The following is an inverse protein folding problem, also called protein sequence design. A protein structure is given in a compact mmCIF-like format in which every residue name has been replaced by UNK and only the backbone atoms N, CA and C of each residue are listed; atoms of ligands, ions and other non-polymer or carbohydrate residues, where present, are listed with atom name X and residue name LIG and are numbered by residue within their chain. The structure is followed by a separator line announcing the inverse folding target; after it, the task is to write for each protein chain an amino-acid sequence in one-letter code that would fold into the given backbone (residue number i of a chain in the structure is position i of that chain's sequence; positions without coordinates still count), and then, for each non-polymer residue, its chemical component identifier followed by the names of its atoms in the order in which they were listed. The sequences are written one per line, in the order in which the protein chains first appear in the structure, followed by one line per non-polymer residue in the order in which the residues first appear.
data_IF_853051018816
#
_entry.id   IF_853051018816
#
_cell.length_a   1.000
_cell.length_b   1.000
_cell.length_c   1.000
_cell.angle_alpha   90.00
_cell.angle_beta   90.00
_cell.angle_gamma   90.00
#
_symmetry.space_group_name_H-M   'P 1'
#
loop_
_entity.id
_entity.type
_entity.pdbx_description
1 polymer ?
#
# COMPACT_ATOMS: atom_id res chain seq x y z
N UNK A 1 -15.34 4.08 -25.30
CA UNK A 1 -14.42 5.12 -24.32
C UNK A 1 -14.37 4.74 -23.28
N UNK A 2 -12.78 3.73 -22.67
CA UNK A 2 -12.98 2.92 -21.39
C UNK A 2 -12.73 3.84 -20.03
N UNK A 3 -13.60 3.82 -18.83
CA UNK A 3 -13.32 4.18 -18.17
C UNK A 3 -11.97 3.51 -17.21
N UNK A 4 -10.95 4.43 -16.83
CA UNK A 4 -10.03 3.97 -16.53
C UNK A 4 -9.34 4.51 -14.97
N UNK A 5 -9.53 3.12 -13.67
CA UNK A 5 -9.00 3.61 -12.74
C UNK A 5 -7.60 2.91 -12.17
N UNK A 6 -7.52 2.67 -10.75
CA UNK A 6 -6.74 2.18 -10.17
C UNK A 6 -5.77 1.02 -11.22
N UNK A 7 -4.61 0.55 -11.59
CA UNK A 7 -3.76 -0.42 -12.21
C UNK A 7 -2.97 -0.83 -11.43
N UNK A 8 -2.77 -2.57 -11.19
CA UNK A 8 -1.21 -2.90 -11.37
C UNK A 8 -0.43 -3.68 -12.63
N UNK A 9 0.77 -3.62 -11.99
CA UNK A 9 1.18 -3.67 -13.10
C UNK A 9 3.15 -4.42 -12.65
N UNK A 10 3.51 -4.66 -13.16
CA UNK A 10 5.12 -5.38 -12.53
C UNK A 10 6.26 -4.82 -13.30
N UNK A 11 7.02 -4.18 -12.78
CA UNK A 11 7.96 -3.62 -13.45
C UNK A 11 9.34 -4.65 -13.12
N UNK A 12 9.82 -5.29 -13.67
CA UNK A 12 11.15 -6.32 -14.27
C UNK A 12 11.94 -5.49 -13.26
N UNK A 13 12.56 -6.69 -12.49
CA UNK A 13 13.64 -6.30 -11.86
C UNK A 13 15.41 -6.57 -12.35
N UNK A 14 16.37 -5.45 -12.52
CA UNK A 14 17.76 -5.47 -13.11
C UNK A 14 18.64 -6.52 -12.02
N UNK A 15 19.17 -7.74 -12.60
CA UNK A 15 19.85 -8.00 -11.74
C UNK A 15 21.18 -7.49 -11.91
N UNK A 16 21.55 -6.31 -12.68
CA UNK A 16 23.06 -6.34 -12.52
C UNK A 16 22.60 -4.56 -12.51
N UNK A 17 23.60 -3.92 -11.47
CA UNK A 17 24.14 -2.49 -11.49
C UNK A 17 24.16 -2.18 -12.82
N UNK A 18 23.05 -0.91 -13.33
CA UNK A 18 23.35 -0.50 -14.69
C UNK A 18 24.50 0.64 -14.68
N UNK A 19 25.53 -0.18 -14.85
CA UNK A 19 27.09 0.58 -15.64
C UNK A 19 26.76 0.18 -16.59
N UNK A 20 26.26 -0.50 -17.34
CA UNK A 20 25.92 -0.87 -18.79
C UNK A 20 24.65 0.15 -19.31
N UNK A 21 24.93 0.88 -20.19
CA UNK A 21 23.98 1.26 -21.19
C UNK A 21 22.24 0.94 -20.89
N UNK A 22 21.39 0.90 -19.89
CA UNK A 22 20.03 0.00 -21.01
C UNK A 22 19.48 1.15 -22.11
N UNK A 23 19.94 0.66 -22.69
CA UNK A 23 19.20 1.68 -24.25
C UNK A 23 17.88 0.75 -24.00
N UNK A 24 17.59 -0.14 -23.69
CA UNK A 24 16.12 -0.15 -23.83
C UNK A 24 15.40 0.12 -22.43
N UNK A 25 14.53 1.69 -23.74
CA UNK A 25 13.82 2.01 -22.45
C UNK A 25 12.63 1.26 -22.38
N UNK A 26 12.61 0.64 -20.90
CA UNK A 26 10.86 -0.19 -20.87
C UNK A 26 9.87 0.46 -20.97
N UNK A 27 9.17 0.69 -21.82
CA UNK A 27 7.74 1.65 -21.78
C UNK A 27 6.80 0.83 -21.18
N UNK A 28 7.22 1.26 -19.97
CA UNK A 28 6.18 0.86 -18.79
C UNK A 28 4.77 1.66 -19.01
N UNK A 29 4.89 2.90 -19.75
CA UNK A 29 3.87 3.55 -20.35
C UNK A 29 3.23 3.18 -21.40
N UNK A 30 3.77 2.30 -22.07
CA UNK A 30 2.82 1.39 -23.53
C UNK A 30 2.14 0.55 -22.79
N UNK A 31 2.44 -0.23 -21.28
CA UNK A 31 1.54 -0.67 -20.57
C UNK A 31 0.55 -0.14 -19.82
N UNK A 32 0.63 1.37 -19.62
CA UNK A 32 -0.45 2.16 -18.87
C UNK A 32 -1.64 3.04 -19.78
N UNK A 33 -2.83 2.50 -20.42
CA UNK A 33 -3.54 3.09 -21.59
C UNK A 33 -3.45 4.90 -21.16
N UNK A 34 -3.39 5.66 -19.50
CA UNK A 34 -3.04 6.63 -19.56
C UNK A 34 -1.81 6.62 -19.08
N UNK A 35 -1.57 7.86 -18.91
CA UNK A 35 -0.06 8.35 -18.20
C UNK A 35 -0.54 8.68 -16.31
N UNK A 36 0.43 7.70 -15.80
CA UNK A 36 -0.29 7.58 -14.30
C UNK A 36 0.00 9.03 -13.39
N UNK A 37 -0.68 9.32 -12.54
CA UNK A 37 -0.43 10.95 -11.92
C UNK A 37 0.51 10.44 -10.86
N UNK A 38 0.46 8.91 -10.08
CA UNK A 38 1.16 8.78 -9.00
C UNK A 38 1.31 7.02 -9.23
N UNK A 39 2.70 6.81 -8.88
CA UNK A 39 3.12 5.25 -8.97
C UNK A 39 3.45 5.20 -7.44
N UNK A 40 3.09 3.92 -6.62
CA UNK A 40 2.94 3.00 -5.21
C UNK A 40 4.09 1.74 -6.02
N UNK A 41 5.12 2.19 -5.26
CA UNK A 41 6.51 0.72 -5.46
C UNK A 41 6.45 -0.10 -4.53
N UNK A 42 5.85 -1.01 -4.13
CA UNK A 42 6.23 -2.20 -3.05
C UNK A 42 7.30 -3.36 -3.54
N UNK A 43 8.74 -2.51 -2.92
CA UNK A 43 10.07 -3.33 -2.92
C UNK A 43 10.26 -3.97 -2.03
N UNK A 44 10.48 -5.53 -2.26
CA UNK A 44 10.63 -6.61 -0.78
C UNK A 44 12.16 -6.66 -0.66
N UNK A 45 12.39 -6.45 0.32
CA UNK A 45 14.04 -6.48 1.09
C UNK A 45 14.23 -7.62 1.59
N UNK A 46 13.61 -8.87 1.34
CA UNK A 46 13.86 -9.92 2.09
C UNK A 46 15.14 -10.89 1.79
N UNK A 47 15.80 -10.30 1.05
CA UNK A 47 16.69 -11.11 0.48
C UNK A 47 18.48 -9.65 0.56
N UNK A 48 18.28 -8.60 0.99
CA UNK A 48 19.04 -8.04 0.91
C UNK A 48 19.78 -7.70 2.32
N UNK A 49 21.47 -7.88 2.29
CA UNK A 49 22.30 -7.13 3.34
C UNK A 49 21.26 -5.91 3.81
N UNK A 50 21.35 -6.09 5.28
CA UNK A 50 20.86 -4.24 6.50
C UNK A 50 21.53 -2.93 4.81
N UNK A 51 23.02 -3.22 5.18
CA UNK A 51 23.66 -1.82 4.54
C UNK A 51 23.34 -1.48 2.48
N UNK A 52 23.03 -2.66 2.24
CA UNK A 52 22.44 -2.80 0.73
C UNK A 52 21.09 -2.55 0.77
N UNK A 53 20.37 -2.67 1.87
CA UNK A 53 18.74 -2.21 1.51
C UNK A 53 18.48 -1.04 1.32
N UNK A 54 18.81 0.19 1.87
CA UNK A 54 18.42 1.53 1.61
C UNK A 54 18.83 1.99 0.58
N UNK A 55 20.53 1.63 0.00
CA UNK A 55 20.86 2.01 -0.75
C UNK A 55 20.11 0.99 -2.39
N UNK A 56 19.74 0.19 -2.27
CA UNK A 56 18.58 -0.74 -3.44
C UNK A 56 17.13 0.37 -3.15
N UNK A 57 16.45 0.85 -2.59
CA UNK A 57 15.41 1.60 -3.21
C UNK A 57 15.82 2.78 -3.76
N UNK A 58 16.54 3.45 -2.90
CA UNK A 58 17.45 4.73 -3.95
C UNK A 58 17.34 4.94 -5.56
N UNK A 59 18.09 3.42 -5.79
CA UNK A 59 18.72 2.82 -6.66
C UNK A 59 17.67 2.32 -7.69
N UNK A 60 16.69 1.78 -7.44
CA UNK A 60 15.15 1.48 -8.11
C UNK A 60 14.44 2.69 -8.55
N UNK A 61 14.40 3.79 -7.24
CA UNK A 61 13.78 4.88 -7.57
C UNK A 61 14.10 5.40 -9.02
N UNK A 62 15.75 5.63 -8.55
CA UNK A 62 15.99 6.55 -9.50
C UNK A 62 16.57 5.56 -11.19
N UNK A 63 16.27 4.44 -11.31
CA UNK A 63 16.50 3.79 -12.50
C UNK A 63 15.17 3.77 -13.29
N UNK A 64 13.84 3.72 -12.19
CA UNK A 64 12.48 4.39 -13.10
C UNK A 64 12.08 5.58 -12.44
N UNK A 65 12.34 6.22 -11.98
CA UNK A 65 11.65 7.85 -11.95
C UNK A 65 11.71 8.65 -13.04
N UNK A 66 12.30 8.58 -14.04
CA UNK A 66 12.35 8.83 -15.38
C UNK A 66 11.31 8.17 -16.54
N UNK A 67 11.05 7.05 -16.52
CA UNK A 67 10.46 6.17 -17.33
C UNK A 67 8.86 6.47 -16.89
N UNK A 68 8.54 6.55 -15.40
CA UNK A 68 7.13 6.49 -15.05
C UNK A 68 6.76 7.89 -15.37
N UNK A 69 7.25 8.99 -15.15
CA UNK A 69 7.32 10.30 -16.17
C UNK A 69 6.04 10.70 -14.94
N UNK A 70 5.77 10.35 -13.68
CA UNK A 70 4.57 10.61 -12.71
C UNK A 70 5.45 10.63 -10.75
N UNK A 71 4.66 11.29 -10.52
CA UNK A 71 5.14 11.45 -8.64
C UNK A 71 5.60 9.60 -8.35
N UNK A 72 6.39 9.27 -7.80
CA UNK A 72 6.85 8.06 -7.30
C UNK A 72 7.40 8.02 -5.74
N UNK A 73 5.83 6.77 -5.03
CA UNK A 73 5.98 6.63 -3.57
C UNK A 73 6.64 4.57 -3.63
N UNK A 74 7.84 5.00 -2.94
CA UNK A 74 8.50 3.72 -2.77
C UNK A 74 8.01 2.98 -1.16
N UNK A 75 7.49 1.98 -1.05
CA UNK A 75 7.76 1.32 0.50
C UNK A 75 8.72 0.25 0.57
N UNK A 76 9.14 0.37 1.47
CA UNK A 76 9.39 -1.41 1.58
C UNK A 76 8.96 -2.18 2.20
N UNK A 77 8.74 -3.55 2.36
CA UNK A 77 8.08 -4.91 2.46
C UNK A 77 9.15 -5.56 2.68
N UNK A 78 8.99 -6.42 3.77
CA UNK A 78 9.87 -7.61 3.91
C UNK A 78 9.30 -8.55 3.07
N UNK A 79 8.04 -8.66 2.72
CA UNK A 79 7.55 -9.72 2.33
C UNK A 79 6.39 -9.28 1.23
N UNK A 80 6.31 -9.10 -0.40
CA UNK A 80 5.26 -9.22 -1.29
C UNK A 80 4.76 -9.81 -1.64
N UNK A 81 3.55 -9.98 -2.04
CA UNK A 81 2.59 -10.56 -2.86
C UNK A 81 2.06 -10.32 -3.99
N UNK A 82 1.96 -10.94 -4.98
CA UNK A 82 1.11 -10.02 -6.25
C UNK A 82 0.97 -11.49 -7.07
N UNK A 83 -0.47 -11.68 -7.34
CA UNK A 83 -1.37 -12.33 -7.52
C UNK A 83 -1.32 -13.05 -8.91
N UNK A 84 -0.30 -12.36 -9.80
CA UNK A 84 0.26 -13.59 -11.26
C UNK A 84 1.26 -14.80 -10.90
N UNK A 85 1.07 -14.90 -9.61
CA UNK A 85 1.94 -16.43 -9.48
C UNK A 85 1.64 -16.92 -7.85
N UNK A 86 1.13 -17.73 -7.65
CA UNK A 86 1.20 -18.28 -6.54
C UNK A 86 2.41 -19.20 -6.02
N UNK A 87 2.85 -19.04 -4.69
CA UNK A 87 4.35 -19.26 -4.39
C UNK A 87 5.36 -18.32 -4.91
N UNK A 88 5.98 -17.43 -3.90
CA UNK A 88 7.31 -17.08 -4.19
C UNK A 88 8.41 -17.79 -2.79
N UNK A 89 8.00 -18.87 -3.40
CA UNK A 89 9.16 -19.42 -2.58
C UNK A 89 9.53 -20.87 -4.01
N UNK A 90 10.74 -20.93 -4.32
CA UNK A 90 11.17 -21.98 -4.55
C UNK A 90 11.48 -23.19 -3.83
N UNK A 91 10.84 -24.78 -3.64
CA UNK A 91 11.18 -25.35 -2.51
C UNK A 91 12.58 -25.92 -2.33
N UNK A 92 13.62 -25.76 -3.27
CA UNK A 92 15.14 -25.81 -3.74
C UNK A 92 15.86 -24.59 -2.61
N UNK A 93 16.02 -24.91 -1.49
CA UNK A 93 16.54 -23.59 -0.61
C UNK A 93 17.80 -24.11 -0.82
N UNK A 94 18.74 -24.17 -1.78
CA UNK A 94 20.25 -24.45 -1.73
C UNK A 94 21.07 -23.35 -2.77
N UNK A 95 20.44 -22.88 -3.77
CA UNK A 95 21.02 -21.52 -4.57
C UNK A 95 20.05 -20.35 -4.27
N UNK A 96 21.49 -19.43 -3.86
CA UNK A 96 21.12 -18.02 -3.32
C UNK A 96 21.37 -16.97 -4.68
N UNK A 97 20.52 -17.25 -5.58
CA UNK A 97 19.70 -16.87 -6.71
C UNK A 97 18.63 -16.17 -6.03
N UNK A 98 18.69 -15.20 -5.78
CA UNK A 98 17.65 -14.27 -5.31
C UNK A 98 16.08 -13.82 -6.15
N UNK A 99 15.58 -14.28 -5.07
CA UNK A 99 13.82 -14.19 -5.49
C UNK A 99 14.12 -12.65 -6.64
N UNK A 100 14.62 -12.53 -8.18
CA UNK A 100 14.91 -11.10 -9.00
C UNK A 100 14.22 -12.05 -10.00
N UNK A 101 13.50 -12.62 -10.27
CA UNK A 101 12.88 -13.24 -11.29
C UNK A 101 11.31 -12.32 -11.58
N UNK A 102 11.00 -11.60 -10.56
CA UNK A 102 9.37 -11.69 -10.13
C UNK A 102 9.10 -10.24 -10.33
N UNK A 103 9.87 -9.45 -10.23
CA UNK A 103 9.82 -7.67 -10.13
C UNK A 103 9.52 -7.19 -9.19
N UNK A 104 9.11 -5.81 -9.54
CA UNK A 104 8.50 -4.81 -8.60
C UNK A 104 7.05 -4.66 -8.40
N UNK A 105 5.70 -5.11 -7.82
CA UNK A 105 4.91 -4.51 -7.88
C UNK A 105 4.50 -3.50 -7.91
N UNK A 106 3.67 -2.92 -8.66
CA UNK A 106 3.23 -1.10 -9.24
C UNK A 106 1.93 -1.10 -8.84
N UNK A 107 1.41 0.16 -7.97
CA UNK A 107 0.39 0.55 -7.88
C UNK A 107 0.66 1.67 -9.36
N UNK A 108 -0.20 1.39 -10.12
CA UNK A 108 -0.43 3.48 -10.71
C UNK A 108 -1.82 3.54 -10.64
N UNK A 109 -1.49 4.93 -10.06
CA UNK A 109 -2.86 5.80 -9.60
C UNK A 109 -2.73 6.45 -10.68
N UNK A 110 -3.99 6.72 -11.69
CA UNK A 110 -4.20 7.54 -12.69
C UNK A 110 -5.35 8.63 -12.17
N UNK A 111 -5.22 9.50 -12.25
CA UNK A 111 -6.62 10.56 -12.39
C UNK A 111 -7.27 10.46 -13.24
N UNK A 112 -8.47 10.16 -13.61
CA UNK A 112 -9.56 10.04 -14.96
C UNK A 112 -10.84 10.58 -14.41
N UNK A 113 -11.88 10.41 -15.56
CA UNK A 113 -13.08 11.76 -15.76
C UNK A 113 -13.41 11.27 -14.03
N UNK A 114 -13.69 12.41 -13.47
CA UNK A 114 -14.15 12.62 -12.25
C UNK A 114 -13.88 12.20 -10.79
N UNK A 115 -12.69 11.70 -11.31
CA UNK A 115 -11.87 11.45 -9.72
C UNK A 115 -10.46 12.34 -9.11
N UNK A 116 -10.61 12.30 -8.15
CA UNK A 116 -9.56 13.13 -7.70
C UNK A 116 -8.40 12.43 -7.18
N UNK A 117 -7.31 13.06 -7.14
CA UNK A 117 -6.08 12.31 -6.42
C UNK A 117 -5.22 13.17 -5.73
N UNK A 118 -5.40 13.23 -4.39
CA UNK A 118 -4.37 14.06 -3.50
C UNK A 118 -3.33 13.39 -2.92
N UNK A 119 -2.62 13.77 -3.33
CA UNK A 119 -1.07 13.62 -1.91
C UNK A 119 -0.44 14.34 -1.19
N UNK A 120 -0.34 14.24 0.09
CA UNK A 120 0.24 15.13 1.20
C UNK A 120 1.49 14.32 2.09
N UNK A 121 1.95 15.07 2.46
CA UNK A 121 2.82 14.50 3.09
C UNK A 121 3.84 15.40 4.29
N UNK A 122 4.61 14.46 5.01
CA UNK A 122 5.78 15.35 5.93
C UNK A 122 6.92 14.78 6.15
N UNK A 123 8.31 15.46 6.08
CA UNK A 123 9.49 15.16 6.21
C UNK A 123 9.68 14.67 7.47
N UNK A 124 10.79 13.72 7.31
CA UNK A 124 11.20 13.35 8.83
C UNK A 124 11.83 14.26 9.73
N UNK A 125 12.66 15.45 8.87
CA UNK A 125 13.16 16.20 9.30
C UNK A 125 13.01 17.35 9.78
N UNK A 126 11.41 17.76 9.60
CA UNK A 126 10.64 18.70 9.78
C UNK A 126 10.17 18.91 11.60
N UNK A 127 10.69 20.41 11.76
CA UNK A 127 10.96 20.43 13.50
C UNK A 127 9.64 21.07 13.95
N UNK A 128 8.55 20.69 13.03
CA UNK A 128 7.05 21.20 13.75
C UNK A 128 6.31 20.17 13.79
N UNK A 129 5.91 20.48 15.16
CA UNK A 129 4.32 19.39 15.86
C UNK A 129 3.45 18.43 15.59
N UNK A 130 3.52 17.36 15.51
CA UNK A 130 2.67 16.53 15.00
C UNK A 130 1.52 16.92 14.82
N UNK A 131 0.99 17.41 15.94
CA UNK A 131 0.04 18.00 15.53
C UNK A 131 -0.69 18.98 14.66
N UNK A 132 0.31 20.19 14.32
CA UNK A 132 -0.09 20.89 12.92
C UNK A 132 0.30 19.82 11.50
N UNK A 133 1.20 19.60 11.89
CA UNK A 133 0.82 18.37 10.10
C UNK A 133 -0.39 17.69 10.25
N UNK A 134 -0.82 16.83 11.56
CA UNK A 134 -1.90 16.23 11.49
C UNK A 134 -3.04 17.56 11.07
N UNK A 135 -3.27 18.34 11.31
CA UNK A 135 -4.33 19.42 11.07
C UNK A 135 -4.28 19.60 10.03
N UNK A 136 -2.97 19.37 9.14
CA UNK A 136 -2.42 20.23 7.56
C UNK A 136 -3.31 19.21 6.91
N UNK A 137 -2.67 17.95 6.71
CA UNK A 137 -2.83 16.16 6.25
C UNK A 137 -5.00 16.22 6.22
N UNK A 138 -5.19 16.42 7.51
CA UNK A 138 -6.90 16.41 7.24
C UNK A 138 -7.13 17.51 6.77
N UNK A 139 -7.45 18.97 6.49
CA UNK A 139 -7.45 19.50 5.80
C UNK A 139 -7.17 19.29 3.89
N UNK A 140 -5.92 18.87 3.68
CA UNK A 140 -5.61 18.11 2.51
C UNK A 140 -6.40 17.11 1.76
N UNK A 141 -6.63 16.22 2.39
CA UNK A 141 -7.13 14.86 2.10
C UNK A 141 -8.42 14.52 2.32
N UNK A 142 -8.93 15.04 3.71
CA UNK A 142 -10.42 15.25 4.18
C UNK A 142 -11.34 16.34 3.49
N UNK A 143 -10.85 17.53 3.83
CA UNK A 143 -12.14 18.34 3.99
C UNK A 143 -13.07 19.40 3.25
N UNK A 144 -13.08 18.60 1.91
CA UNK A 144 -13.61 18.56 0.62
C UNK A 144 -14.45 18.00 -0.10
N UNK A 145 -14.83 16.88 0.57
CA UNK A 145 -15.56 16.00 -0.57
C UNK A 145 -16.76 15.17 0.84
N UNK A 146 -18.35 15.72 0.05
CA UNK A 146 -19.03 15.36 0.57
C UNK A 146 -19.55 14.26 0.46
N UNK A 147 -19.64 14.12 -1.07
CA UNK A 147 -21.18 13.14 -2.04
C UNK A 147 -20.16 12.14 -2.29
N UNK A 148 -18.93 12.11 -1.80
CA UNK A 148 -17.84 10.89 -2.22
C UNK A 148 -17.53 10.24 -1.12
N UNK A 149 -17.23 8.50 -1.62
CA UNK A 149 -16.93 7.71 -0.49
C UNK A 149 -14.89 8.32 -0.57
N UNK A 150 -14.59 8.51 0.78
CA UNK A 150 -13.07 8.61 0.39
C UNK A 150 -12.27 7.29 0.39
N UNK A 151 -11.15 7.44 -0.18
CA UNK A 151 -10.05 6.46 0.05
C UNK A 151 -9.13 6.57 0.43
N UNK A 152 -8.33 6.19 1.91
CA UNK A 152 -7.27 7.06 1.87
C UNK A 152 -5.86 5.71 2.03
N UNK A 153 -4.91 5.66 1.47
CA UNK A 153 -3.98 5.16 1.61
C UNK A 153 -2.97 6.14 2.52
N UNK A 154 -2.16 5.46 3.69
CA UNK A 154 -1.98 6.09 4.39
C UNK A 154 -0.22 5.34 5.14
N UNK A 155 0.66 6.00 4.71
CA UNK A 155 1.99 5.03 5.08
C UNK A 155 2.65 5.79 5.94
N UNK A 156 3.62 5.28 6.95
CA UNK A 156 4.37 6.09 7.87
C UNK A 156 5.64 5.44 8.13
N UNK A 157 7.05 5.77 8.59
CA UNK A 157 8.09 5.86 8.43
C UNK A 157 9.18 5.73 9.41
N UNK A 158 8.17 6.33 10.72
CA UNK A 158 9.23 6.93 12.23
C UNK A 158 7.79 6.69 12.76
N UNK A 159 8.65 7.08 14.34
CA UNK A 159 7.58 7.16 15.27
C UNK A 159 6.89 8.58 15.24
N UNK A 160 7.51 9.02 14.81
CA UNK A 160 6.78 11.25 14.12
C UNK A 160 5.47 10.69 13.48
N UNK A 161 5.94 10.10 12.24
CA UNK A 161 4.96 9.45 11.51
C UNK A 161 3.88 9.14 12.01
N UNK A 162 4.09 7.71 12.77
CA UNK A 162 3.30 7.48 13.26
C UNK A 162 2.16 7.96 14.50
N UNK A 163 2.96 9.35 15.02
CA UNK A 163 2.28 10.21 16.00
C UNK A 163 0.96 11.05 14.97
N UNK A 164 1.67 11.44 13.67
CA UNK A 164 0.92 12.50 12.68
C UNK A 164 -0.22 11.42 12.10
N UNK A 165 -0.33 10.02 11.84
CA UNK A 165 -1.05 9.63 11.65
C UNK A 165 -2.27 9.46 12.52
N UNK A 166 -1.82 8.85 13.95
CA UNK A 166 -2.62 8.57 15.10
C UNK A 166 -3.93 9.61 15.05
N UNK A 167 -2.97 11.27 15.12
CA UNK A 167 -3.82 12.06 15.20
C UNK A 167 -4.74 12.59 14.00
N UNK A 168 -4.05 12.27 12.91
CA UNK A 168 -5.34 12.23 11.61
C UNK A 168 -6.19 11.20 11.54
N UNK A 169 -6.22 10.28 12.16
CA UNK A 169 -7.06 9.15 11.80
C UNK A 169 -8.65 9.49 13.11
N UNK A 170 -7.92 10.12 14.52
CA UNK A 170 -8.92 10.58 15.55
C UNK A 170 -9.44 11.60 14.77
N UNK A 171 -8.61 12.59 14.31
CA UNK A 171 -10.10 13.95 13.64
C UNK A 171 -10.47 13.16 12.46
N UNK A 172 -10.41 12.19 11.41
CA UNK A 172 -11.57 11.21 10.77
C UNK A 172 -12.24 11.17 11.47
N UNK A 173 -12.31 9.94 12.65
CA UNK A 173 -13.32 9.29 13.45
C UNK A 173 -14.09 10.33 14.02
N UNK A 174 -13.84 11.41 14.14
CA UNK A 174 -15.00 12.30 15.29
C UNK A 174 -15.50 13.06 13.98
N UNK A 175 -14.86 13.26 12.90
CA UNK A 175 -15.80 14.63 12.10
C UNK A 175 -16.17 14.00 10.82
N UNK A 176 -16.35 12.22 10.47
CA UNK A 176 -17.09 11.62 9.71
C UNK A 176 -17.94 10.47 10.21
N UNK A 177 -18.70 10.11 9.02
CA UNK A 177 -19.18 8.48 9.38
C UNK A 177 -18.23 7.33 9.28
N UNK A 178 -18.19 6.63 9.83
CA UNK A 178 -17.20 5.34 9.01
C UNK A 178 -17.73 4.89 7.52
N UNK A 179 -18.43 5.04 7.48
CA UNK A 179 -19.41 4.33 5.89
C UNK A 179 -18.75 5.12 4.84
N UNK A 180 -18.24 6.45 5.35
CA UNK A 180 -17.96 7.74 4.19
C UNK A 180 -16.25 7.76 3.96
N UNK A 181 -15.25 6.59 4.71
CA UNK A 181 -14.44 6.21 4.19
C UNK A 181 -13.81 4.90 4.24
N UNK A 182 -12.59 4.97 3.57
CA UNK A 182 -12.14 3.60 3.59
C UNK A 182 -10.49 3.81 3.77
N UNK A 183 -9.61 3.28 4.70
CA UNK A 183 -8.41 3.43 5.15
C UNK A 183 -7.58 2.19 4.84
N UNK A 184 -6.49 2.11 4.09
CA UNK A 184 -5.79 1.06 3.90
C UNK A 184 -3.84 2.01 4.18
N UNK A 185 -3.06 0.70 4.94
CA UNK A 185 -1.61 1.03 4.86
C UNK A 185 -1.14 0.75 6.43
N UNK A 186 -0.28 1.28 6.04
CA UNK A 186 1.15 0.94 7.51
C UNK A 186 1.90 1.44 7.64
N UNK A 187 2.85 1.40 8.96
CA UNK A 187 4.26 1.82 9.02
C UNK A 187 5.24 1.13 8.22
N UNK A 188 5.77 1.49 7.30
CA UNK A 188 7.07 0.86 7.26
C UNK A 188 8.66 1.25 7.48
N UNK A 189 9.35 0.44 7.21
CA UNK A 189 10.58 0.76 7.52
C UNK A 189 11.03 1.98 6.84
N UNK A 190 10.97 2.36 5.30
CA UNK A 190 11.64 3.17 4.69
C UNK A 190 10.38 3.30 3.92
N UNK A 191 10.29 4.66 3.67
CA UNK A 191 9.69 5.31 2.66
C UNK A 191 10.19 6.36 1.90
N UNK A 192 10.43 6.29 0.80
CA UNK A 192 10.70 7.34 0.22
C UNK A 192 9.53 7.83 -1.38
N UNK A 193 10.11 9.32 -1.70
CA UNK A 193 9.07 9.84 -2.10
C UNK A 193 9.29 10.63 -3.60
N UNK A 194 9.42 10.87 -4.70
CA UNK A 194 9.78 11.79 -5.88
C UNK A 194 9.13 12.72 -6.15
N UNK A 195 9.01 13.69 -6.39
CA UNK A 195 8.11 14.56 -7.21
C UNK A 195 8.35 14.46 -8.59
N UNK A 196 7.41 14.32 -9.49
CA UNK A 196 7.52 14.59 -10.85
C UNK A 196 7.37 15.99 -11.52
N UNK A 197 9.16 16.65 -11.38
CA UNK A 197 8.87 17.92 -12.37
C UNK A 197 9.92 17.22 -13.26
N UNK A 198 9.31 17.91 -14.60
CA UNK A 198 9.92 17.59 -15.81
C UNK A 198 11.25 18.57 -16.02
N UNK A 199 11.55 19.53 -15.20
CA UNK A 199 12.72 20.65 -15.33
C UNK A 199 13.71 20.73 -14.32
N UNK A 200 13.32 19.82 -12.92
CA UNK A 200 14.06 19.51 -12.00
C UNK A 200 15.18 18.01 -12.01
N UNK A 201 15.94 18.24 -11.11
CA UNK A 201 16.64 16.79 -11.13
C UNK A 201 15.81 16.44 -9.86
N UNK A 202 14.67 15.78 -10.36
CA UNK A 202 14.25 14.48 -9.26
C UNK A 202 14.47 14.19 -8.02
N UNK A 203 14.67 14.85 -6.83
CA UNK A 203 15.34 14.32 -5.62
C UNK A 203 14.69 13.83 -4.95
N UNK A 204 15.38 12.15 -4.11
CA UNK A 204 14.41 11.41 -3.38
C UNK A 204 14.54 12.03 -1.95
N UNK A 205 13.34 12.01 -1.54
CA UNK A 205 12.85 12.64 -0.17
C UNK A 205 12.25 11.72 1.09
N UNK A 206 12.68 12.05 2.30
CA UNK A 206 12.25 10.65 3.02
C UNK A 206 11.17 11.50 3.82
N UNK A 207 9.79 10.97 3.64
CA UNK A 207 8.72 11.06 4.86
C UNK A 207 8.75 10.30 5.52
N UNK A 208 8.56 11.60 7.05
CA UNK A 208 7.81 10.34 7.92
C UNK A 208 6.64 10.13 8.03
N UNK A 209 5.89 10.71 6.92
CA UNK A 209 3.96 9.76 6.69
C UNK A 209 4.10 10.47 5.06
N UNK A 210 3.05 9.85 4.31
CA UNK A 210 2.64 10.23 3.53
C UNK A 210 1.04 9.46 3.37
N UNK A 211 0.13 10.38 2.41
CA UNK A 211 -1.16 10.34 2.89
C UNK A 211 -1.61 10.63 1.12
N UNK A 212 -2.24 9.47 0.48
CA UNK A 212 -2.69 9.76 -0.73
C UNK A 212 -4.46 9.54 -0.72
N UNK A 213 -5.33 10.83 -0.85
CA UNK A 213 -6.52 10.20 -1.05
C UNK A 213 -7.00 10.13 -2.37
N UNK A 214 -7.68 9.17 -2.83
CA UNK A 214 -8.63 8.99 -3.74
C UNK A 214 -10.13 9.05 -3.63
N UNK A 215 -10.66 9.59 -4.70
CA UNK A 215 -12.37 10.04 -4.71
C UNK A 215 -12.67 10.44 -5.56
N UNK A 216 -14.09 9.90 -5.79
CA UNK A 216 -14.89 10.27 -7.21
C UNK A 216 -15.85 9.35 -7.36
N UNK A 217 -16.87 9.71 -8.02
CA UNK A 217 -18.22 9.05 -8.54
C UNK A 217 -18.28 7.34 -9.08
N UNK A 218 -17.11 7.02 -9.75
CA UNK A 218 -17.03 6.49 -10.16
C UNK A 218 -16.44 5.05 -9.47
N UNK A 219 -15.80 5.46 -8.58
CA UNK A 219 -14.80 4.44 -7.61
C UNK A 219 -15.42 4.26 -6.26
N UNK A 220 -15.53 2.84 -6.04
CA UNK A 220 -16.10 2.46 -4.93
C UNK A 220 -14.89 1.99 -3.89
N UNK A 221 -14.80 1.47 -2.50
CA UNK A 221 -14.08 1.05 -1.62
C UNK A 221 -14.39 0.20 -0.46
N UNK A 222 -14.31 -0.69 0.14
CA UNK A 222 -14.24 -1.37 1.66
C UNK A 222 -13.04 -1.87 2.43
N UNK A 223 -12.74 -1.42 3.18
CA UNK A 223 -11.61 -1.79 3.83
C UNK A 223 -12.21 -2.39 5.15
N UNK A 224 -11.11 -3.36 5.91
CA UNK A 224 -11.11 -3.92 6.70
C UNK A 224 -10.22 -3.98 7.85
N UNK A 225 -10.03 -4.51 8.94
CA UNK A 225 -8.76 -4.11 9.95
C UNK A 225 -9.05 -6.10 10.62
N UNK A 226 -8.29 -6.69 10.50
CA UNK A 226 -8.17 -7.81 11.60
C UNK A 226 -7.31 -8.19 12.45
N UNK A 227 -7.65 -8.54 13.52
CA UNK A 227 -6.43 -8.69 14.48
C UNK A 227 -5.78 -10.45 13.71
N UNK A 228 -4.23 -10.30 13.66
CA UNK A 228 -3.30 -11.40 13.41
C UNK A 228 -3.84 -12.25 13.99
N UNK A 229 -3.55 -12.35 15.60
CA UNK A 229 -3.50 -13.16 16.74
C UNK A 229 -4.36 -13.93 16.49
N UNK A 230 -5.73 -13.72 15.99
CA UNK A 230 -6.87 -14.57 16.40
C UNK A 230 -7.21 -16.10 16.01
N UNK A 231 -7.60 -16.86 16.50
CA UNK A 231 -8.04 -18.19 15.59
C UNK A 231 -8.51 -17.92 14.10
N UNK A 232 -7.99 -19.01 13.14
CA UNK A 232 -8.08 -18.95 12.04
C UNK A 232 -8.83 -18.76 11.18
N UNK A 233 -9.90 -19.56 11.74
CA UNK A 233 -11.80 -20.04 11.59
C UNK A 233 -12.19 -18.83 11.78
N UNK A 234 -12.34 -17.57 12.80
CA UNK A 234 -12.62 -16.83 13.52
C UNK A 234 -12.62 -15.28 12.50
N UNK A 235 -11.04 -15.71 11.81
CA UNK A 235 -10.48 -14.77 11.32
C UNK A 235 -11.47 -14.99 9.47
N UNK A 236 -11.61 -16.30 9.05
CA UNK A 236 -12.18 -16.82 7.97
C UNK A 236 -13.64 -16.36 7.93
N UNK A 237 -14.51 -16.62 8.96
CA UNK A 237 -15.74 -16.19 9.70
C UNK A 237 -15.64 -14.17 9.47
N UNK A 238 -14.46 -13.71 9.90
CA UNK A 238 -14.91 -12.16 9.56
C UNK A 238 -14.49 -11.77 8.27
N UNK A 239 -13.70 -12.15 7.99
CA UNK A 239 -13.44 -11.83 6.27
C UNK A 239 -14.85 -12.31 5.06
N UNK A 240 -15.47 -13.85 5.73
CA UNK A 240 -16.92 -13.89 4.97
C UNK A 240 -17.87 -13.03 5.09
N UNK A 241 -18.36 -12.27 6.16
CA UNK A 241 -18.81 -11.56 6.69
C UNK A 241 -18.72 -10.28 5.98
N UNK A 242 -17.15 -9.74 6.14
CA UNK A 242 -16.86 -8.75 5.17
C UNK A 242 -17.14 -8.68 3.62
N UNK A 243 -17.41 -9.80 3.14
CA UNK A 243 -17.83 -10.40 1.68
C UNK A 243 -18.87 -9.49 1.78
N UNK A 244 -20.12 -10.04 2.16
CA UNK A 244 -21.18 -10.25 2.43
C UNK A 244 -21.71 -8.55 1.38
N UNK A 245 -20.75 -7.43 2.23
CA UNK A 245 -21.27 -6.43 2.10
C UNK A 245 -20.46 -5.45 0.91
N UNK A 246 -19.81 -6.51 0.12
CA UNK A 246 -19.04 -5.76 -1.04
C UNK A 246 -19.58 -6.12 -2.42
N UNK A 247 -20.05 -4.96 -2.88
CA UNK A 247 -20.20 -5.26 -4.70
C UNK A 247 -19.29 -4.74 -5.46
N UNK A 248 -18.39 -5.51 -6.04
CA UNK A 248 -17.21 -5.84 -6.77
C UNK A 248 -18.12 -5.27 -8.71
N UNK A 249 -17.30 -4.12 -8.84
CA UNK A 249 -17.27 -3.46 -10.28
C UNK A 249 -16.59 -4.41 -11.37
N UNK A 250 -16.39 -3.97 -12.30
CA UNK A 250 -15.30 -4.62 -13.75
C UNK A 250 -13.98 -4.23 -13.26
N UNK A 251 -13.84 -3.72 -13.21
CA UNK A 251 -11.99 -3.54 -12.29
C UNK A 251 -12.24 -3.40 -10.63
N UNK A 252 -11.16 -4.16 -10.30
CA UNK A 252 -11.07 -4.57 -8.42
C UNK A 252 -10.05 -4.50 -8.01
N UNK A 253 -9.34 -4.56 -7.18
CA UNK A 253 -7.83 -4.51 -6.37
C UNK A 253 -8.10 -4.84 -5.40
N UNK A 254 -7.40 -5.29 -4.77
CA UNK A 254 -6.94 -6.08 -3.37
C UNK A 254 -5.71 -4.96 -2.64
N UNK A 255 -6.07 -4.59 -2.06
CA UNK A 255 -4.11 -4.37 -1.07
C UNK A 255 -4.72 -4.98 0.49
N UNK A 256 -3.53 -5.77 0.65
CA UNK A 256 -3.25 -5.83 2.07
C UNK A 256 -2.06 -5.89 2.39
N UNK A 257 -1.45 -5.60 3.71
CA UNK A 257 -0.77 -5.54 4.91
C UNK A 257 -0.75 -5.90 6.15
N UNK A 258 0.23 -6.33 6.64
CA UNK A 258 0.53 -6.94 8.36
C UNK A 258 1.89 -7.64 8.50
N UNK A 259 1.49 -8.13 9.70
CA UNK A 259 2.67 -8.86 10.00
C UNK A 259 2.91 -10.39 8.81
N UNK A 260 4.28 -10.05 8.64
CA UNK A 260 4.99 -11.49 8.33
C UNK A 260 4.76 -12.53 9.07
N UNK A 261 4.76 -12.70 10.35
CA UNK A 261 4.77 -13.58 11.12
C UNK A 261 3.66 -13.04 12.59
N UNK A 262 2.31 -14.31 12.76
CA UNK A 262 1.98 -13.40 14.03
C UNK A 262 1.76 -14.56 15.02
N UNK A 263 1.70 -14.48 16.30
CA UNK A 263 1.38 -15.68 17.33
C UNK A 263 -0.03 -16.08 17.01
N UNK A 264 -0.52 -17.00 17.15
CA UNK A 264 -1.17 -18.34 17.20
C UNK A 264 -2.10 -17.63 18.40
N UNK A 265 -3.09 -17.31 18.79
CA UNK A 265 -3.98 -17.76 19.73
C UNK A 265 -3.86 -19.14 20.61
N UNK A 266 -3.85 -20.57 20.34
CA UNK A 266 -3.99 -21.39 20.83
C UNK A 266 -2.78 -22.28 20.64
N UNK A 267 -1.66 -22.03 20.71
CA UNK A 267 -0.40 -22.95 21.17
C UNK A 267 0.72 -21.65 20.72
N UNK A 268 0.81 -20.27 20.45
CA UNK A 268 1.78 -19.77 20.41
C UNK A 268 2.70 -19.76 19.13
N UNK A 269 2.33 -20.85 17.93
CA UNK A 269 2.90 -21.56 16.34
C UNK A 269 2.72 -20.17 16.02
N UNK A 270 3.77 -19.87 14.63
CA UNK A 270 3.67 -18.34 14.16
C UNK A 270 2.82 -18.56 13.03
N UNK A 271 1.77 -18.04 12.76
CA UNK A 271 0.92 -17.81 11.46
C UNK A 271 2.01 -16.87 10.72
N UNK A 272 1.97 -17.16 9.43
CA UNK A 272 2.81 -16.85 8.40
C UNK A 272 2.06 -16.37 7.69
N UNK A 273 2.35 -14.73 6.88
CA UNK A 273 1.72 -14.33 6.25
C UNK A 273 0.61 -15.07 4.89
N UNK A 274 0.94 -16.20 4.64
CA UNK A 274 1.01 -16.96 3.43
C UNK A 274 -0.37 -17.31 3.68
N UNK A 275 -1.05 -17.87 4.50
CA UNK A 275 -2.12 -18.41 5.28
C UNK A 275 -3.04 -16.98 5.66
N UNK A 276 -2.94 -16.03 5.69
CA UNK A 276 -3.88 -14.89 5.47
C UNK A 276 -4.11 -14.35 4.29
N UNK A 277 -2.90 -14.62 3.23
CA UNK A 277 -3.16 -14.24 1.85
C UNK A 277 -3.56 -15.32 1.40
N UNK A 278 -3.76 -16.52 1.64
CA UNK A 278 -4.32 -17.94 0.92
C UNK A 278 -5.38 -17.93 1.28
N UNK A 279 -6.23 -17.50 2.41
CA UNK A 279 -7.95 -17.21 2.67
C UNK A 279 -8.58 -15.84 2.28
N UNK A 280 -7.62 -15.23 1.88
CA UNK A 280 -8.30 -13.87 1.69
C UNK A 280 -8.79 -14.17 0.11
N UNK A 281 -7.31 -15.17 -0.42
CA UNK A 281 -7.83 -15.14 -1.71
C UNK A 281 -8.75 -16.42 -2.14
N UNK A 282 -8.76 -17.20 -0.94
CA UNK A 282 -10.26 -18.21 -1.49
C UNK A 282 -11.30 -17.80 -1.60
N UNK A 283 -11.54 -16.55 -0.71
CA UNK A 283 -12.61 -15.88 -0.17
C UNK A 283 -12.91 -14.65 -1.58
N UNK A 284 -12.03 -14.26 -2.18
CA UNK A 284 -12.16 -13.11 -2.71
C UNK A 284 -10.99 -13.69 -4.18
N UNK A 285 -11.33 -14.92 -4.93
CA UNK A 285 -11.00 -15.36 -6.04
C UNK A 285 -10.75 -14.23 -6.98
N UNK A 286 -11.47 -13.51 -7.93
CA UNK A 286 -11.69 -13.03 -8.83
C UNK A 286 -10.80 -11.54 -8.48
N UNK A 287 -10.21 -10.98 -7.55
CA UNK A 287 -9.78 -9.74 -7.08
C UNK A 287 -8.19 -9.72 -6.92
N UNK A 288 -7.27 -9.18 -8.10
CA UNK A 288 -5.87 -9.41 -7.50
C UNK A 288 -6.12 -8.73 -6.44
N UNK A 289 -4.83 -9.35 -5.57
CA UNK A 289 -4.10 -8.32 -4.54
C UNK A 289 -2.64 -8.22 -4.83
N UNK A 290 -2.10 -7.38 -4.06
CA UNK A 290 -0.90 -6.78 -3.78
C UNK A 290 -1.02 -6.62 -2.29
N UNK A 291 -0.03 -7.98 -1.38
CA UNK A 291 0.14 -7.81 -0.07
C UNK A 291 1.40 -7.33 0.02
N UNK A 292 1.90 -6.56 1.44
CA UNK A 292 2.48 -6.07 2.06
C UNK A 292 3.05 -6.39 3.41
N UNK A 293 3.86 -6.83 3.77
CA UNK A 293 3.98 -7.99 5.17
C UNK A 293 5.49 -7.41 5.77
N UNK A 294 5.51 -7.58 7.54
CA UNK A 294 6.40 -7.37 8.20
C UNK A 294 7.10 -8.32 9.38
N UNK A 295 8.33 -8.87 9.10
CA UNK A 295 8.57 -9.37 10.44
C UNK A 295 8.69 -8.85 11.44
N UNK A 296 8.57 -7.64 11.49
CA UNK A 296 8.67 -6.35 13.01
C UNK A 296 7.50 -6.73 13.97
N UNK A 297 7.74 -7.11 15.04
CA UNK A 297 6.47 -7.10 15.56
C UNK A 297 5.26 -6.11 16.30
N UNK A 298 6.54 -5.18 16.09
CA UNK A 298 5.62 -3.71 16.85
C UNK A 298 5.26 -2.89 15.36
N UNK A 299 5.08 -3.35 14.04
CA UNK A 299 4.43 -2.68 13.15
C UNK A 299 2.67 -2.40 13.53
N UNK A 300 2.52 -0.90 13.44
CA UNK A 300 1.28 -0.54 13.37
C UNK A 300 0.38 -0.69 11.86
N UNK A 301 -0.58 -1.45 11.78
CA UNK A 301 -1.38 -1.77 10.50
C UNK A 301 -2.34 -0.23 10.43
N UNK A 302 -3.03 0.59 9.64
CA UNK A 302 -4.10 1.63 9.38
C UNK A 302 -4.98 0.70 8.53
N UNK A 303 -6.09 1.03 9.10
CA UNK A 303 -7.79 0.22 8.31
C UNK A 303 -8.45 0.96 9.39
N UNK A 304 -10.18 0.32 8.70
CA UNK A 304 -11.26 0.51 9.46
C UNK A 304 -12.20 -0.28 9.10
N UNK A 305 -13.42 -0.66 9.59
CA UNK A 305 -13.95 -1.50 8.82
C UNK A 305 -15.22 -0.33 8.33
N UNK A 306 -15.12 0.29 6.74
CA UNK A 306 -15.85 0.39 6.46
C UNK A 306 -17.37 0.49 6.46
N UNK A 307 -17.64 -1.33 6.32
CA UNK A 307 -18.86 -1.62 6.44
C UNK A 307 -20.16 -1.13 7.45
N UNK A 308 -19.54 -0.84 8.59
CA UNK A 308 -20.27 -0.71 9.47
C UNK A 308 -19.78 0.89 10.29
N UNK A 309 -21.08 1.50 11.18
CA UNK A 309 -20.81 2.86 11.73
C UNK A 309 -20.40 2.42 13.26
N UNK A 310 -20.44 1.01 13.77
CA UNK A 310 -20.09 0.92 15.05
C UNK A 310 -18.64 0.57 15.31
N UNK A 311 -18.04 0.28 14.35
CA UNK A 311 -16.43 0.32 14.13
C UNK A 311 -15.34 1.04 14.58
N UNK A 312 -14.39 0.43 15.55
CA UNK A 312 -13.82 1.24 16.50
C UNK A 312 -12.04 1.40 16.20
N UNK A 313 -11.78 0.97 14.88
CA UNK A 313 -10.34 0.52 15.26
C UNK A 313 -9.63 1.62 13.63
N UNK A 314 -8.85 2.01 13.73
CA UNK A 314 -8.36 2.94 12.62
C UNK A 314 -7.01 2.88 13.15
N UNK A 315 -6.10 2.41 13.85
CA UNK A 315 -4.68 2.23 14.32
C UNK A 315 -4.61 1.02 14.90
N UNK A 316 -3.96 -0.33 14.46
CA UNK A 316 -3.86 -1.74 15.10
C UNK A 316 -2.37 -2.13 15.40
N UNK A 317 -1.93 -2.81 16.57
CA UNK A 317 -0.59 -3.71 16.27
C UNK A 317 -1.41 -4.92 16.19
N UNK A 318 -0.30 -5.58 15.07
CA UNK A 318 -0.15 -7.04 14.98
C UNK A 318 -1.82 -7.29 14.51
N UNK A 319 -1.95 -6.60 13.35
CA UNK A 319 -3.52 -6.57 12.69
C UNK A 319 -2.98 -6.76 11.30
N UNK A 320 -3.74 -7.55 10.75
CA UNK A 320 -4.37 -6.98 9.12
C UNK A 320 -5.00 -6.44 8.46
N UNK A 321 -4.36 -5.51 8.00
CA UNK A 321 -5.32 -4.36 7.46
C UNK A 321 -5.54 -4.89 5.24
N UNK A 322 -7.12 -4.93 5.08
CA UNK A 322 -7.21 -5.20 3.94
C UNK A 322 -8.08 -3.56 3.03
N UNK A 323 -7.99 -3.68 2.34
CA UNK A 323 -9.02 -2.67 1.37
C UNK A 323 -8.66 -3.36 0.11
N UNK A 324 -10.50 -3.18 -0.32
CA UNK A 324 -10.53 -3.74 -1.67
C UNK A 324 -11.46 -2.21 -2.51
N UNK A 325 -10.82 -2.08 -3.86
CA UNK A 325 -11.02 -0.53 -4.68
C UNK A 325 -11.72 -1.24 -5.99
N UNK A 326 -12.68 -1.03 -6.18
CA UNK A 326 -13.16 -1.15 -7.16
C UNK A 326 -13.79 0.12 -8.23
N UNK A 327 -14.05 -0.07 -9.38
CA UNK A 327 -14.66 0.65 -10.39
C UNK A 327 -15.35 0.18 -11.87
N UNK A 328 -15.76 0.65 -12.44
CA UNK A 328 -16.26 0.11 -13.79
C UNK A 328 -14.97 0.38 -15.11
#
# INVERSE_FOLDING_TARGET
MSKIGPKVTVMPFFSKPMNTNCDSKINLLDRAHTKPHTALLFFNRYHLSYAFQQRCLDYVINAYKEQLECNVIALDSEETYFDTNPRAYPEDYDNYEFGYDRGIPILLLSVFKQSNLVISYCMKQDGISSAIFAQRLYKELISDYQDSKIILILLTASQKGTNIARKLLTMIQKNHEQTKYSIWGNECYSLKKVDYDPSDSQTIKEPAVVGIRICGPSIDSWSFILNANMKLDKFEEQLLKFKENIKLKRHSLGLVCGPALAPSAINGELQESSLFMNLIKKIFPEIPFIGQFSYEFYFNAYGCDSTSNDSKTVVSLMAVSLMIITHD
#
